data_IF_688320238612
#
_entry.id   IF_688320238612
#
_cell.length_a   1.000
_cell.length_b   1.000
_cell.length_c   1.000
_cell.angle_alpha   90.00
_cell.angle_beta   90.00
_cell.angle_gamma   90.00
#
_symmetry.space_group_name_H-M   'P 1'
#
loop_
_entity.id
_entity.type
_entity.pdbx_description
1 polymer ?
#
# COMPACT_ATOMS: atom_id res chain seq x y z
N UNK A 1 12.32 20.54 6.81
CA UNK A 1 12.60 19.80 5.97
C UNK A 1 12.16 18.20 6.21
N UNK A 2 10.85 17.58 6.15
CA UNK A 2 10.83 16.07 6.42
C UNK A 2 11.74 15.43 5.84
N UNK A 3 12.46 14.46 6.38
CA UNK A 3 13.36 13.28 5.23
C UNK A 3 12.18 12.68 4.43
N UNK A 4 12.18 12.50 3.49
CA UNK A 4 11.65 11.39 2.15
C UNK A 4 10.93 10.08 3.40
N UNK A 5 9.99 9.87 3.32
CA UNK A 5 9.31 8.27 3.75
C UNK A 5 9.53 7.78 2.53
N UNK A 6 10.64 6.78 3.15
CA UNK A 6 11.28 5.52 2.34
C UNK A 6 10.80 4.20 3.43
N UNK A 7 10.89 3.61 2.32
CA UNK A 7 10.44 1.39 2.91
C UNK A 7 11.85 1.08 3.29
N UNK A 8 11.97 0.31 4.20
CA UNK A 8 13.60 -0.60 4.02
C UNK A 8 13.29 -2.22 3.26
N UNK A 9 13.70 -1.31 2.51
CA UNK A 9 14.23 -3.40 1.15
C UNK A 9 15.51 -3.65 1.55
N UNK A 10 16.49 -3.40 2.36
CA UNK A 10 17.51 -4.52 2.90
C UNK A 10 16.88 -6.22 3.37
N UNK A 11 15.85 -5.77 3.63
CA UNK A 11 15.05 -7.56 4.09
C UNK A 11 14.64 -7.97 2.63
N UNK A 12 14.16 -7.61 1.95
CA UNK A 12 13.59 -8.27 0.61
C UNK A 12 14.27 -9.57 0.28
N UNK A 13 13.87 -10.75 -0.16
CA UNK A 13 13.75 -11.93 -0.41
C UNK A 13 14.28 -12.55 0.70
N UNK A 14 14.26 -12.09 1.87
CA UNK A 14 14.77 -13.00 3.11
C UNK A 14 14.14 -12.85 3.98
N UNK A 15 13.33 -12.14 4.36
CA UNK A 15 11.68 -11.77 5.06
C UNK A 15 10.84 -10.84 4.95
N UNK A 16 10.93 -10.17 4.19
CA UNK A 16 10.20 -9.82 3.57
C UNK A 16 9.90 -10.07 1.96
N UNK A 17 8.44 -10.17 1.44
CA UNK A 17 8.14 -10.27 -0.21
C UNK A 17 8.18 -8.28 -0.37
N UNK A 18 8.73 -8.43 -1.57
CA UNK A 18 8.82 -7.16 -1.98
C UNK A 18 8.20 -6.74 -3.29
N UNK A 19 7.71 -5.85 -4.12
CA UNK A 19 7.31 -5.79 -5.46
C UNK A 19 7.79 -3.77 -5.49
N UNK A 20 8.28 -3.50 -6.51
CA UNK A 20 8.96 -1.84 -7.25
C UNK A 20 8.39 -1.88 -8.49
N UNK A 21 7.81 -0.75 -8.31
CA UNK A 21 7.14 -0.37 -9.72
C UNK A 21 7.66 0.92 -10.36
N UNK A 22 8.32 1.07 -11.76
CA UNK A 22 8.52 -0.28 -12.46
C UNK A 22 9.56 -0.83 -11.85
N UNK A 23 9.67 -2.53 -12.45
CA UNK A 23 10.83 -3.30 -11.87
C UNK A 23 11.87 -2.95 -11.99
N UNK A 24 12.92 -2.74 -10.36
CA UNK A 24 14.26 -2.27 -10.58
C UNK A 24 14.25 -0.87 -10.51
N UNK A 25 13.00 0.36 -10.44
CA UNK A 25 13.73 1.34 -10.12
C UNK A 25 14.06 1.72 -8.58
N UNK A 26 14.20 0.52 -7.59
CA UNK A 26 14.92 1.12 -6.38
C UNK A 26 16.16 0.87 -6.44
N UNK A 27 16.69 0.37 -7.30
CA UNK A 27 18.31 0.04 -7.38
C UNK A 27 19.04 1.69 -7.28
N UNK A 28 18.54 2.51 -8.14
CA UNK A 28 18.93 4.07 -7.70
C UNK A 28 18.58 4.66 -6.91
N UNK A 29 17.26 4.69 -6.64
CA UNK A 29 16.25 5.59 -5.41
C UNK A 29 14.97 5.12 -5.54
N UNK A 30 14.41 5.08 -4.57
CA UNK A 30 12.64 4.64 -4.12
C UNK A 30 11.96 5.82 -5.03
N UNK A 31 12.48 6.73 -4.73
CA UNK A 31 11.81 8.20 -5.78
C UNK A 31 11.64 8.10 -7.21
N UNK A 32 12.33 6.97 -7.37
CA UNK A 32 12.36 6.57 -8.96
C UNK A 32 11.00 5.63 -9.30
N UNK A 33 10.34 4.78 -7.59
CA UNK A 33 9.42 3.86 -8.02
C UNK A 33 8.11 5.16 -7.87
N UNK A 34 7.22 4.11 -8.77
CA UNK A 34 5.41 4.72 -8.73
C UNK A 34 5.01 4.27 -7.66
N UNK A 35 5.63 3.08 -7.24
CA UNK A 35 4.86 2.27 -6.11
C UNK A 35 5.69 0.71 -5.58
N UNK A 36 5.77 1.09 -4.04
CA UNK A 36 6.63 0.34 -3.36
C UNK A 36 5.45 -0.60 -2.44
N UNK A 37 5.47 -1.90 -2.40
CA UNK A 37 5.25 -2.67 -1.83
C UNK A 37 5.75 -3.93 -1.10
N UNK A 38 5.72 -4.00 0.48
CA UNK A 38 6.30 -4.87 0.95
C UNK A 38 5.47 -5.55 1.97
N UNK A 39 5.40 -6.82 2.22
CA UNK A 39 4.83 -7.91 3.09
C UNK A 39 5.87 -8.71 3.46
N UNK A 40 5.03 -9.27 5.10
CA UNK A 40 5.69 -10.04 6.04
C UNK A 40 4.55 -10.46 6.83
N UNK A 41 4.64 -12.34 6.90
CA UNK A 41 3.78 -12.50 7.69
C UNK A 41 4.71 -12.56 9.07
N UNK A 42 3.76 -12.10 10.06
CA UNK A 42 3.87 -12.03 11.86
C UNK A 42 2.83 -12.32 12.52
N UNK A 43 3.00 -14.17 12.84
CA UNK A 43 2.13 -14.80 13.81
C UNK A 43 1.01 -14.85 12.36
N UNK A 44 -0.28 -13.98 13.17
CA UNK A 44 -1.78 -14.37 12.38
C UNK A 44 -1.94 -13.11 11.78
N UNK A 45 -1.26 -12.44 11.39
CA UNK A 45 -0.59 -10.61 10.38
C UNK A 45 -0.14 -10.37 9.29
N UNK A 46 -0.40 -9.85 8.06
CA UNK A 46 0.23 -9.54 7.57
C UNK A 46 0.58 -8.58 7.62
N UNK A 47 2.03 -8.24 8.16
CA UNK A 47 2.56 -6.53 8.11
C UNK A 47 3.08 -6.23 6.48
N UNK A 48 2.48 -5.24 6.19
CA UNK A 48 2.17 -4.30 4.90
C UNK A 48 3.15 -3.35 5.10
N UNK A 49 3.92 -2.57 4.06
CA UNK A 49 4.00 -1.01 4.04
C UNK A 49 3.79 -0.96 2.23
N UNK A 50 3.24 0.17 2.49
CA UNK A 50 2.50 0.21 0.66
C UNK A 50 3.20 2.16 0.83
N UNK A 51 4.15 2.29 -0.37
CA UNK A 51 4.44 3.48 -0.53
C UNK A 51 4.30 3.74 -2.61
N UNK A 52 3.45 5.19 -2.33
CA UNK A 52 2.96 5.51 -4.04
C UNK A 52 3.25 6.63 -4.32
N UNK A 53 3.86 7.33 -5.18
CA UNK A 53 4.01 8.71 -5.62
C UNK A 53 2.34 9.17 -5.79
N UNK A 54 1.87 10.14 -5.31
CA UNK A 54 0.52 10.87 -5.80
C UNK A 54 1.23 12.21 -6.24
N UNK A 55 0.27 12.46 -7.50
CA UNK A 55 0.16 14.33 -8.00
C UNK A 55 -0.66 15.05 -6.70
N UNK A 56 -1.68 14.40 -6.45
CA UNK A 56 -2.68 15.36 -5.69
C UNK A 56 -2.55 14.67 -3.95
N UNK A 57 -1.47 15.76 -3.47
CA UNK A 57 -1.74 15.03 -1.68
C UNK A 57 -3.31 15.18 -1.01
N UNK A 58 -4.26 16.09 -1.67
CA UNK A 58 -5.78 16.39 -0.70
C UNK A 58 -6.16 15.37 -1.24
N UNK A 59 -6.15 14.92 -2.34
CA UNK A 59 -7.36 13.32 -3.31
C UNK A 59 -6.12 12.45 -4.24
N UNK A 60 -5.78 11.21 -2.97
CA UNK A 60 -4.57 10.49 -3.63
C UNK A 60 -4.88 9.16 -3.07
N UNK A 61 -4.93 7.86 -3.33
CA UNK A 61 -4.76 6.25 -3.07
C UNK A 61 -3.36 5.93 -3.73
N UNK A 62 -2.94 4.71 -2.57
CA UNK A 62 -2.21 4.09 -3.13
C UNK A 62 -2.87 2.74 -2.30
N UNK A 63 -2.82 1.40 -3.39
CA UNK A 63 -3.80 0.25 -2.43
C UNK A 63 -3.24 -1.14 -3.48
N UNK A 64 -3.11 -2.20 -2.57
CA UNK A 64 -2.88 -3.47 -2.80
C UNK A 64 -4.28 -4.63 -3.23
N UNK A 65 -4.10 -5.01 -4.04
CA UNK A 65 -5.76 -5.86 -4.33
C UNK A 65 -4.80 -7.31 -4.37
N UNK A 66 -6.01 -8.21 -3.22
CA UNK A 66 -5.58 -9.75 -3.45
C UNK A 66 -6.49 -10.43 -4.42
N UNK A 67 -6.00 -10.44 -5.49
CA UNK A 67 -6.70 -11.14 -7.21
C UNK A 67 -6.53 -12.17 -7.56
N UNK A 68 -6.79 -13.14 -7.82
CA UNK A 68 -6.62 -14.37 -8.67
C UNK A 68 -6.69 -13.83 -10.06
N UNK A 69 -6.42 -12.71 -10.93
CA UNK A 69 -6.47 -12.27 -11.83
C UNK A 69 -5.55 -10.79 -11.89
N UNK A 70 -5.68 -9.69 -13.11
CA UNK A 70 -4.65 -9.02 -13.60
C UNK A 70 -5.49 -7.87 -12.79
N UNK A 71 -6.84 -7.65 -13.05
CA UNK A 71 -7.77 -6.57 -12.52
C UNK A 71 -8.12 -6.21 -11.19
N UNK A 72 -8.13 -5.00 -10.22
CA UNK A 72 -8.84 -4.64 -9.19
C UNK A 72 -10.23 -4.56 -9.32
N UNK A 73 -10.87 -6.27 -9.87
CA UNK A 73 -12.00 -5.85 -9.79
C UNK A 73 -13.06 -6.28 -8.95
N UNK A 74 -13.19 -7.78 -8.47
CA UNK A 74 -14.05 -8.38 -7.62
C UNK A 74 -13.27 -8.78 -6.56
N UNK A 75 -12.27 -7.78 -6.00
CA UNK A 75 -10.88 -8.16 -4.94
C UNK A 75 -11.03 -7.82 -3.51
N UNK A 76 -10.51 -8.65 -2.83
CA UNK A 76 -10.35 -7.63 -1.74
C UNK A 76 -8.75 -6.60 -1.81
N UNK A 77 -8.80 -5.27 -0.99
CA UNK A 77 -7.85 -4.01 -1.46
C UNK A 77 -7.88 -3.88 0.23
N UNK A 78 -6.39 -3.48 0.17
CA UNK A 78 -5.79 -3.27 1.36
C UNK A 78 -5.36 -1.29 0.58
N UNK A 79 -5.71 -0.44 1.42
CA UNK A 79 -5.49 1.15 0.49
C UNK A 79 -4.92 1.76 1.34
N UNK A 80 -4.08 2.89 1.40
CA UNK A 80 -3.40 3.56 2.29
C UNK A 80 -4.34 4.90 1.33
N UNK A 81 -5.37 5.94 1.80
CA UNK A 81 -5.65 6.87 0.80
C UNK A 81 -5.95 8.32 1.96
N UNK A 82 -5.37 9.69 1.23
CA UNK A 82 -6.08 10.74 1.50
C UNK A 82 -7.60 11.41 0.76
N UNK A 83 -8.28 12.03 1.97
CA UNK A 83 -9.33 12.68 1.50
C UNK A 83 -9.15 14.37 1.94
N UNK A 84 -10.20 15.27 0.96
CA UNK A 84 -10.08 16.31 1.54
C UNK A 84 -10.49 16.76 3.34
N UNK A 85 -9.58 17.39 3.74
CA UNK A 85 -9.68 18.02 5.10
C UNK A 85 -9.91 16.41 5.69
N UNK A 86 -9.04 14.93 5.27
CA UNK A 86 -9.12 14.20 6.41
C UNK A 86 -7.49 14.07 6.13
N UNK A 87 -7.45 13.44 7.45
CA UNK A 87 -5.51 12.45 7.49
C UNK A 87 -5.36 11.24 6.60
N UNK A 88 -4.44 10.94 6.58
CA UNK A 88 -3.89 9.69 5.66
C UNK A 88 -4.61 8.84 6.16
N UNK A 89 -5.19 7.57 5.84
CA UNK A 89 -5.74 6.29 6.42
C UNK A 89 -5.39 5.35 5.92
N UNK A 90 -5.32 4.20 6.67
CA UNK A 90 -5.18 2.80 6.07
C UNK A 90 -6.18 2.20 6.05
N UNK A 91 -7.27 1.80 5.05
CA UNK A 91 -8.33 0.76 4.93
C UNK A 91 -8.36 -0.55 4.50
N UNK A 92 -9.03 -1.38 5.00
CA UNK A 92 -9.54 -2.48 3.91
C UNK A 92 -10.69 -2.03 3.60
N UNK A 93 -10.88 -2.39 2.01
CA UNK A 93 -12.21 -2.50 1.22
C UNK A 93 -12.34 -4.11 0.18
N UNK A 94 -13.41 -3.68 -0.36
CA UNK A 94 -13.87 -4.64 -1.09
C UNK A 94 -13.81 -4.19 -2.69
N UNK A 95 -13.51 -4.56 -4.10
CA UNK A 95 -14.20 -4.01 -5.18
C UNK A 95 -15.09 -4.70 -5.98
N UNK A 96 -16.31 -4.05 -5.96
CA UNK A 96 -16.93 -4.89 -7.19
C UNK A 96 -17.03 -4.49 -8.27
N UNK A 97 -17.08 -5.09 -9.07
CA UNK A 97 -16.67 -3.87 -10.43
C UNK A 97 -15.52 -3.40 -10.56
N UNK A 98 -16.12 -2.08 -10.57
CA UNK A 98 -15.44 -0.74 -10.69
C UNK A 98 -15.78 0.63 -9.47
N UNK A 99 -16.46 -0.35 -8.33
CA UNK A 99 -17.51 -0.15 -7.17
C UNK A 99 -16.16 -0.66 -5.83
N UNK A 100 -15.73 0.44 -5.04
CA UNK A 100 -15.21 0.12 -3.73
C UNK A 100 -16.21 0.28 -2.59
N UNK A 101 -16.35 -1.03 -1.76
CA UNK A 101 -16.62 -0.97 -0.61
C UNK A 101 -16.03 -1.13 0.64
N UNK A 102 -16.10 -0.39 1.83
CA UNK A 102 -15.24 0.45 2.74
C UNK A 102 -15.91 -0.93 3.74
N UNK A 103 -14.87 -1.60 4.33
CA UNK A 103 -15.08 -2.49 5.47
C UNK A 103 -14.93 -2.05 6.67
N UNK A 104 -15.79 -1.96 7.62
CA UNK A 104 -15.97 -1.17 8.73
C UNK A 104 -15.23 -2.37 9.62
N UNK A 105 -14.00 -2.69 9.71
CA UNK A 105 -13.25 -3.58 11.29
C UNK A 105 -12.23 -2.83 11.43
N UNK A 106 -11.90 -2.46 12.45
CA UNK A 106 -10.74 -1.66 13.06
C UNK A 106 -10.14 -2.47 13.71
N UNK A 107 -11.07 -3.91 14.08
CA UNK A 107 -9.91 -4.39 14.66
C UNK A 107 -8.98 -5.36 13.46
N UNK A 108 -9.07 -5.44 12.48
CA UNK A 108 -8.07 -6.01 11.33
C UNK A 108 -7.06 -5.24 10.58
N UNK A 109 -6.90 -3.77 10.96
CA UNK A 109 -6.25 -3.15 10.42
C UNK A 109 -6.18 -2.60 11.75
N UNK A 110 -4.05 -2.49 11.79
CA UNK A 110 -3.47 -1.70 12.63
C UNK A 110 -2.70 -0.81 11.57
N UNK A 111 -2.96 0.67 11.92
CA UNK A 111 -2.05 1.29 10.75
C UNK A 111 -1.01 2.02 12.14
N UNK A 112 0.21 1.70 11.56
CA UNK A 112 1.55 2.57 12.24
C UNK A 112 1.99 3.63 10.84
N UNK A 113 1.90 5.06 11.23
CA UNK A 113 1.87 5.98 10.65
C UNK A 113 3.27 6.01 10.98
N UNK A 114 4.80 5.69 10.11
CA UNK A 114 6.13 6.04 10.00
C UNK A 114 6.62 7.36 9.43
#
# INVERSE_FOLDING_TARGET
MSLPITIDLSSCGTKKGCLAIPYGCQNNSQLQCSSIFTYQVDGDYLLMELLGLVDDIERSYVAIGFSLDQYMGNDSVTECSVAPGSPLQGRLSYNKGTMNYRVNISDVISLFLA
#
